data_IF_728107932896
#
_entry.id   IF_728107932896
#
_cell.length_a   1.000
_cell.length_b   1.000
_cell.length_c   1.000
_cell.angle_alpha   90.00
_cell.angle_beta   90.00
_cell.angle_gamma   90.00
#
_symmetry.space_group_name_H-M   'P 1'
#
loop_
_entity.id
_entity.type
_entity.pdbx_description
1 polymer ?
#
# COMPACT_ATOMS: atom_id res chain seq x y z
N UNK A 1 -44.65 -28.01 3.03
CA UNK A 1 -44.34 -29.29 2.20
C UNK A 1 -44.23 -28.69 1.02
N UNK A 2 -44.90 -27.70 0.36
CA UNK A 2 -44.45 -27.15 -1.27
C UNK A 2 -43.24 -26.70 -1.26
N UNK A 3 -42.85 -25.58 -0.38
CA UNK A 3 -41.58 -25.14 -0.26
C UNK A 3 -40.64 -26.38 -0.75
N UNK A 4 -40.13 -27.16 -0.04
CA UNK A 4 -39.60 -28.26 0.02
C UNK A 4 -39.26 -29.26 -1.93
N UNK A 5 -41.08 -28.86 -1.88
CA UNK A 5 -41.02 -29.78 -3.30
C UNK A 5 -40.40 -28.92 -4.68
N UNK A 6 -40.75 -27.55 -4.43
CA UNK A 6 -40.57 -26.49 -5.67
C UNK A 6 -38.57 -26.49 -5.25
N UNK A 7 -38.11 -26.53 -4.52
CA UNK A 7 -36.67 -26.51 -4.08
C UNK A 7 -36.15 -27.84 -4.86
N UNK A 8 -37.03 -29.23 -4.85
CA UNK A 8 -36.47 -30.59 -5.25
C UNK A 8 -36.82 -30.24 -7.32
N UNK A 9 -37.53 -29.61 -7.29
CA UNK A 9 -37.73 -29.49 -8.83
C UNK A 9 -37.04 -28.42 -9.10
N UNK A 10 -36.77 -26.92 -8.54
CA UNK A 10 -35.64 -26.06 -9.10
C UNK A 10 -34.08 -26.84 -8.98
N UNK A 11 -33.82 -27.86 -8.33
CA UNK A 11 -32.90 -28.52 -7.91
C UNK A 11 -32.62 -29.82 -9.30
N UNK A 12 -33.50 -29.81 -10.10
CA UNK A 12 -33.63 -31.33 -11.00
C UNK A 12 -32.76 -30.75 -12.19
N UNK A 13 -31.49 -31.34 -12.40
CA UNK A 13 -30.66 -31.32 -13.93
C UNK A 13 -31.74 -31.57 -15.03
N UNK A 14 -31.28 -30.45 -15.94
CA UNK A 14 -32.00 -30.08 -17.01
C UNK A 14 -32.05 -30.66 -18.07
N UNK A 15 -31.76 -31.64 -17.48
CA UNK A 15 -32.09 -33.44 -18.51
C UNK A 15 -33.37 -33.73 -18.31
N UNK A 16 -33.69 -33.50 -16.89
CA UNK A 16 -35.20 -34.20 -16.20
C UNK A 16 -36.23 -32.49 -16.22
N UNK A 17 -35.88 -31.52 -16.32
CA UNK A 17 -36.81 -30.20 -16.57
C UNK A 17 -36.22 -28.94 -17.43
N UNK A 18 -37.40 -28.61 -18.47
CA UNK A 18 -36.92 -27.40 -19.08
C UNK A 18 -36.30 -27.03 -18.23
N UNK A 19 -35.56 -25.54 -19.02
CA UNK A 19 -35.26 -23.91 -18.22
C UNK A 19 -36.86 -23.43 -17.91
N UNK A 20 -37.61 -23.47 -19.16
CA UNK A 20 -39.03 -22.50 -18.79
C UNK A 20 -39.39 -23.14 -17.74
N UNK A 21 -39.73 -24.46 -17.25
CA UNK A 21 -40.46 -25.15 -16.03
C UNK A 21 -39.53 -24.95 -15.10
N UNK A 22 -38.27 -24.71 -15.32
CA UNK A 22 -37.13 -24.29 -13.57
C UNK A 22 -37.56 -22.68 -13.75
N UNK A 23 -37.25 -22.01 -14.59
CA UNK A 23 -38.15 -20.16 -14.12
C UNK A 23 -39.23 -20.37 -13.66
N UNK A 24 -40.46 -21.23 -14.30
CA UNK A 24 -41.68 -20.87 -13.83
C UNK A 24 -41.29 -21.37 -12.41
N UNK A 25 -41.23 -22.25 -11.97
CA UNK A 25 -41.03 -22.89 -10.84
C UNK A 25 -40.02 -22.37 -9.78
N UNK A 26 -39.06 -21.34 -10.48
CA UNK A 26 -38.31 -20.05 -9.62
C UNK A 26 -39.40 -18.87 -9.27
N UNK A 27 -40.32 -18.73 -10.37
CA UNK A 27 -40.86 -17.04 -9.82
C UNK A 27 -42.07 -17.62 -8.89
N UNK A 28 -42.30 -18.97 -8.93
CA UNK A 28 -43.07 -19.18 -7.76
C UNK A 28 -42.84 -19.79 -6.26
N UNK A 29 -41.31 -20.01 -6.80
CA UNK A 29 -40.43 -20.05 -4.81
C UNK A 29 -40.26 -18.96 -4.74
N UNK A 30 -39.75 -17.72 -5.50
CA UNK A 30 -39.49 -16.40 -5.43
C UNK A 30 -40.79 -15.69 -4.05
N UNK A 31 -42.03 -15.41 -4.84
CA UNK A 31 -43.46 -15.34 -4.24
C UNK A 31 -43.45 -16.28 -2.59
N UNK A 32 -43.24 -17.57 -2.40
CA UNK A 32 -42.87 -18.05 -1.27
C UNK A 32 -42.00 -17.49 -0.23
N UNK A 33 -41.23 -17.58 -0.79
CA UNK A 33 -39.86 -17.22 -0.19
C UNK A 33 -40.36 -15.57 0.68
N UNK A 34 -40.42 -14.73 0.05
CA UNK A 34 -41.41 -13.37 0.26
C UNK A 34 -41.76 -13.57 1.44
N UNK A 35 -42.87 -14.44 1.44
CA UNK A 35 -43.42 -14.73 2.87
C UNK A 35 -43.36 -15.53 3.35
N UNK A 36 -41.93 -16.42 3.41
CA UNK A 36 -41.27 -17.14 4.12
C UNK A 36 -40.60 -17.10 5.36
N UNK A 37 -40.27 -17.78 6.75
CA UNK A 37 -39.23 -17.01 7.81
C UNK A 37 -38.35 -17.32 7.15
N UNK A 38 -37.25 -16.40 7.90
CA UNK A 38 -35.74 -15.88 7.44
C UNK A 38 -34.84 -17.67 7.55
N UNK A 39 -35.74 -18.80 8.51
CA UNK A 39 -35.08 -19.58 8.44
C UNK A 39 -35.76 -20.41 7.27
N UNK A 40 -36.81 -20.33 6.60
CA UNK A 40 -37.05 -21.10 5.69
C UNK A 40 -35.85 -20.80 4.26
N UNK A 41 -35.82 -19.52 4.46
CA UNK A 41 -34.90 -18.52 2.99
C UNK A 41 -33.14 -19.17 3.19
N UNK A 42 -32.94 -19.31 4.75
CA UNK A 42 -31.31 -19.46 4.95
C UNK A 42 -31.42 -21.01 4.41
N UNK A 43 -32.84 -21.94 4.49
CA UNK A 43 -32.18 -23.84 4.11
C UNK A 43 -32.46 -23.62 2.58
N UNK A 44 -33.34 -22.73 1.61
CA UNK A 44 -33.38 -22.43 0.41
C UNK A 44 -32.10 -22.10 -0.02
N UNK A 45 -31.26 -21.18 0.56
CA UNK A 45 -30.09 -20.68 -0.42
C UNK A 45 -28.88 -21.95 -0.19
N UNK A 46 -29.11 -22.40 1.34
CA UNK A 46 -28.31 -23.43 1.47
C UNK A 46 -28.07 -24.60 0.58
N UNK A 47 -29.04 -24.88 -0.07
CA UNK A 47 -29.15 -25.73 -1.05
C UNK A 47 -29.08 -25.58 -2.22
N UNK A 48 -29.46 -23.95 -2.51
CA UNK A 48 -28.81 -23.76 -3.68
C UNK A 48 -27.53 -23.39 -3.96
N UNK A 49 -27.35 -23.26 -2.98
CA UNK A 49 -25.10 -22.65 -3.01
C UNK A 49 -24.53 -23.89 -3.79
N UNK A 50 -25.20 -25.18 -3.18
CA UNK A 50 -24.04 -26.27 -3.87
C UNK A 50 -24.63 -26.38 -5.38
N UNK A 51 -25.42 -25.84 -5.91
CA UNK A 51 -26.07 -26.09 -7.34
C UNK A 51 -25.30 -25.29 -8.52
N UNK A 52 -24.95 -25.56 -9.25
CA UNK A 52 -24.18 -25.00 -10.47
C UNK A 52 -25.06 -24.32 -11.07
N UNK A 53 -25.93 -24.92 -11.57
CA UNK A 53 -27.06 -24.36 -12.43
C UNK A 53 -28.36 -23.90 -11.47
N UNK A 54 -28.22 -23.05 -10.32
CA UNK A 54 -29.67 -22.81 -9.69
C UNK A 54 -30.02 -21.34 -10.17
N UNK A 55 -31.35 -21.44 -10.09
CA UNK A 55 -32.40 -20.20 -11.00
C UNK A 55 -31.39 -18.75 -10.51
N UNK A 56 -31.08 -18.27 -11.71
CA UNK A 56 -30.23 -16.39 -11.34
C UNK A 56 -31.31 -15.93 -10.59
N UNK A 57 -32.36 -15.83 -11.08
CA UNK A 57 -33.30 -14.61 -10.57
C UNK A 57 -33.82 -15.28 -8.82
N UNK A 58 -34.09 -16.35 -7.94
CA UNK A 58 -33.85 -16.71 -7.11
C UNK A 58 -32.52 -16.77 -6.32
N UNK A 59 -31.51 -16.88 -6.59
CA UNK A 59 -30.07 -16.97 -6.24
C UNK A 59 -30.02 -15.60 -5.74
N UNK A 60 -30.30 -14.22 -6.46
CA UNK A 60 -29.94 -13.45 -6.55
C UNK A 60 -30.92 -12.56 -5.10
N UNK A 61 -31.97 -13.03 -5.90
CA UNK A 61 -32.89 -12.51 -4.60
C UNK A 61 -32.39 -12.83 -3.05
N UNK A 62 -31.68 -14.29 -2.51
CA UNK A 62 -31.10 -14.77 -1.80
C UNK A 62 -30.21 -14.31 -1.30
N UNK A 63 -29.11 -13.91 -2.30
CA UNK A 63 -27.93 -13.04 -1.95
C UNK A 63 -27.98 -11.61 -1.41
N UNK A 64 -29.13 -11.16 -1.85
CA UNK A 64 -29.25 -9.81 -1.05
C UNK A 64 -30.16 -9.86 0.19
N UNK A 65 -30.90 -11.04 0.80
CA UNK A 65 -30.70 -11.15 1.89
C UNK A 65 -30.26 -10.03 3.22
N UNK A 66 -30.59 -11.00 4.23
CA UNK A 66 -30.14 -10.95 5.19
C UNK A 66 -28.61 -12.19 5.59
N UNK A 67 -27.54 -11.46 5.89
CA UNK A 67 -26.26 -12.03 6.06
C UNK A 67 -26.73 -13.10 6.36
N UNK A 68 -27.22 -13.70 7.42
CA UNK A 68 -27.71 -15.54 7.43
C UNK A 68 -27.99 -16.04 6.69
N UNK A 69 -28.72 -15.55 5.46
CA UNK A 69 -29.74 -15.70 4.29
C UNK A 69 -28.35 -16.22 3.09
N UNK A 70 -28.13 -14.78 3.32
CA UNK A 70 -27.17 -14.82 1.70
C UNK A 70 -25.87 -15.32 1.76
N UNK A 71 -25.02 -15.90 3.16
CA UNK A 71 -23.90 -16.18 3.23
C UNK A 71 -23.60 -17.56 2.17
N UNK A 72 -24.13 -18.45 2.61
CA UNK A 72 -23.91 -20.04 2.04
C UNK A 72 -24.19 -19.43 0.43
N UNK A 73 -24.62 -18.90 -0.30
CA UNK A 73 -24.73 -18.40 -1.35
C UNK A 73 -23.30 -17.04 -2.05
N UNK A 74 -23.02 -16.43 -1.31
CA UNK A 74 -21.92 -15.47 -1.32
C UNK A 74 -20.27 -16.34 -1.25
N UNK A 75 -20.38 -17.38 -0.39
CA UNK A 75 -19.48 -18.04 -0.35
C UNK A 75 -18.91 -18.68 -1.74
N UNK A 76 -20.20 -19.61 -1.95
CA UNK A 76 -19.75 -21.07 -2.85
C UNK A 76 -20.33 -21.29 -3.87
N UNK A 77 -21.69 -20.28 -4.31
CA UNK A 77 -22.56 -20.22 -5.37
C UNK A 77 -21.79 -20.32 -6.79
N UNK A 78 -21.39 -20.80 -7.42
CA UNK A 78 -20.87 -20.82 -8.82
C UNK A 78 -22.08 -20.49 -9.71
N UNK A 79 -23.41 -20.19 -9.46
CA UNK A 79 -24.27 -19.36 -10.16
C UNK A 79 -24.50 -18.01 -10.25
N UNK A 80 -23.07 -17.44 -8.98
CA UNK A 80 -23.55 -16.08 -8.86
C UNK A 80 -21.75 -15.12 -10.18
N UNK A 81 -22.22 -14.65 -10.96
CA UNK A 81 -21.44 -14.19 -11.60
C UNK A 81 -20.28 -13.09 -11.68
N UNK A 82 -19.49 -12.96 -11.94
CA UNK A 82 -18.72 -11.48 -11.45
C UNK A 82 -19.79 -9.92 -11.22
N UNK A 83 -20.18 -10.27 -12.75
CA UNK A 83 -21.26 -9.00 -12.73
C UNK A 83 -22.00 -8.76 -11.80
N UNK A 84 -22.71 -9.55 -11.02
CA UNK A 84 -24.01 -10.12 -9.62
C UNK A 84 -23.22 -9.97 -8.52
N UNK A 85 -21.87 -10.73 -8.33
CA UNK A 85 -20.64 -9.55 -7.31
C UNK A 85 -20.86 -8.64 -7.12
N UNK A 86 -20.31 -8.29 -7.98
CA UNK A 86 -20.40 -6.74 -8.48
C UNK A 86 -21.47 -5.78 -7.71
N UNK A 87 -22.52 -6.10 -8.33
CA UNK A 87 -23.71 -5.39 -7.82
C UNK A 87 -24.36 -5.83 -6.72
N UNK A 88 -24.05 -6.76 -5.94
CA UNK A 88 -24.15 -7.16 -4.43
C UNK A 88 -23.23 -6.19 -3.70
N UNK A 89 -21.75 -6.00 -4.12
CA UNK A 89 -20.79 -5.19 -3.93
C UNK A 89 -21.29 -3.55 -3.37
N UNK A 90 -21.86 -3.31 -4.56
CA UNK A 90 -22.52 -1.57 -4.64
C UNK A 90 -23.03 -1.59 -3.96
N UNK A 91 -24.49 -2.43 -3.49
CA UNK A 91 -25.64 -2.31 -2.66
C UNK A 91 -25.54 -2.45 -2.04
N UNK A 92 -25.05 -3.75 -1.26
CA UNK A 92 -25.30 -4.80 0.10
C UNK A 92 -24.72 -4.39 1.37
N UNK A 93 -24.85 -4.35 2.04
CA UNK A 93 -24.38 -3.90 3.28
C UNK A 93 -22.42 -4.52 3.20
N UNK A 94 -22.03 -4.22 4.72
CA UNK A 94 -20.90 -4.39 4.34
C UNK A 94 -20.00 -5.82 4.96
N UNK A 95 -21.11 -6.59 5.87
CA UNK A 95 -21.25 -8.09 6.20
C UNK A 95 -21.23 -8.46 4.80
N UNK A 96 -22.08 -8.23 3.86
CA UNK A 96 -21.88 -8.95 2.75
C UNK A 96 -20.81 -8.81 1.66
N UNK A 97 -20.24 -7.82 1.66
CA UNK A 97 -19.01 -7.41 1.16
C UNK A 97 -18.10 -7.58 1.46
N UNK A 98 -17.82 -8.67 3.50
CA UNK A 98 -16.75 -9.54 3.33
C UNK A 98 -16.87 -10.43 3.51
N UNK A 99 -18.22 -11.03 3.04
CA UNK A 99 -17.93 -12.43 2.83
C UNK A 99 -17.59 -12.49 1.59
N UNK A 100 -18.25 -11.46 0.59
CA UNK A 100 -17.51 -11.76 -0.90
C UNK A 100 -16.04 -11.55 -1.02
N UNK A 101 -15.30 -10.54 -0.18
CA UNK A 101 -13.93 -10.39 0.19
C UNK A 101 -13.46 -11.65 0.27
N UNK A 102 -13.73 -12.82 1.33
CA UNK A 102 -13.38 -14.15 1.56
C UNK A 102 -13.94 -15.14 0.23
N UNK A 103 -14.28 -14.35 -0.57
CA UNK A 103 -14.80 -15.47 -1.52
C UNK A 103 -13.36 -16.20 -2.44
N UNK A 104 -13.18 -17.82 -2.23
CA UNK A 104 -12.01 -17.62 -3.79
C UNK A 104 -12.26 -17.40 -5.06
N UNK A 105 -10.76 -17.45 -5.47
CA UNK A 105 -10.50 -17.05 -7.24
C UNK A 105 -11.54 -15.63 -7.36
N UNK A 106 -11.50 -14.63 -6.73
CA UNK A 106 -12.44 -13.58 -7.31
C UNK A 106 -11.17 -13.13 -8.08
N UNK A 107 -11.85 -12.58 -9.61
CA UNK A 107 -11.49 -11.86 -10.39
C UNK A 107 -11.61 -10.34 -10.13
N UNK A 108 -10.26 -9.91 -10.95
CA UNK A 108 -10.06 -8.16 -10.72
C UNK A 108 -10.76 -7.24 -10.70
N UNK A 109 -11.65 -7.20 -11.15
CA UNK A 109 -13.18 -6.45 -11.29
C UNK A 109 -14.01 -6.26 -10.22
N UNK A 110 -14.29 -7.76 -9.72
CA UNK A 110 -14.71 -7.73 -8.22
C UNK A 110 -13.84 -6.92 -7.22
N UNK A 111 -12.54 -7.45 -6.96
CA UNK A 111 -11.88 -7.22 -6.48
C UNK A 111 -11.81 -5.08 -6.51
N UNK A 112 -11.63 -4.76 -7.22
CA UNK A 112 -11.84 -2.87 -7.41
C UNK A 112 -12.77 -2.78 -7.20
N UNK A 113 -14.26 -3.32 -7.39
CA UNK A 113 -15.22 -3.09 -6.38
C UNK A 113 -15.60 -3.09 -5.06
N UNK A 114 -14.97 -4.09 -4.27
CA UNK A 114 -14.67 -4.15 -2.96
C UNK A 114 -13.62 -3.36 -2.41
N UNK A 115 -12.76 -2.55 -2.91
CA UNK A 115 -11.45 -1.83 -3.08
C UNK A 115 -12.45 -0.39 -3.20
N UNK A 116 -13.21 0.06 -3.81
CA UNK A 116 -13.80 1.36 -3.66
C UNK A 116 -14.76 1.13 -2.72
N UNK A 117 -15.70 0.01 -2.28
CA UNK A 117 -17.04 0.49 -1.90
C UNK A 117 -16.88 -0.73 -0.33
N UNK A 118 -15.48 -1.25 0.15
CA UNK A 118 -15.43 -2.01 1.63
C UNK A 118 -14.67 -1.09 2.58
N UNK A 119 -15.70 -1.33 3.53
CA UNK A 119 -14.73 -0.53 4.83
C UNK A 119 -13.00 -1.36 4.97
N UNK A 120 -12.37 -0.85 6.74
CA UNK A 120 -11.09 -1.20 6.36
C UNK A 120 -11.44 -3.09 6.80
N UNK A 121 -12.62 -3.34 7.59
CA UNK A 121 -12.58 -4.76 7.63
C UNK A 121 -12.70 -5.73 6.33
N UNK A 122 -13.43 -5.00 5.69
CA UNK A 122 -13.61 -5.59 3.96
C UNK A 122 -12.19 -5.59 3.99
N UNK A 123 -11.46 -4.61 3.53
CA UNK A 123 -9.66 -4.80 2.75
C UNK A 123 -9.15 -5.61 3.44
N UNK A 124 -9.25 -5.48 5.03
CA UNK A 124 -8.38 -6.41 5.66
C UNK A 124 -8.37 -7.99 5.07
N UNK A 125 -9.59 -8.51 5.24
CA UNK A 125 -9.97 -9.95 4.28
C UNK A 125 -9.62 -10.02 3.24
N UNK A 126 -9.66 -9.08 2.20
CA UNK A 126 -9.49 -9.01 0.88
C UNK A 126 -8.27 -9.04 0.94
N UNK A 127 -7.29 -8.49 1.52
CA UNK A 127 -5.80 -8.49 1.84
C UNK A 127 -5.29 -9.82 1.85
N UNK A 128 -5.83 -10.88 2.95
CA UNK A 128 -5.92 -11.92 3.40
C UNK A 128 -6.62 -12.81 2.58
N UNK A 129 -7.24 -12.50 1.54
CA UNK A 129 -7.51 -13.74 0.54
C UNK A 129 -6.36 -13.60 -0.65
N UNK A 130 -5.41 -14.61 -0.62
CA UNK A 130 -4.22 -14.80 -1.48
C UNK A 130 -4.95 -15.46 -2.79
N UNK A 131 -5.85 -15.85 -2.84
CA UNK A 131 -6.91 -16.21 -4.20
C UNK A 131 -7.20 -15.31 -4.78
N UNK A 132 -7.75 -13.76 -4.48
CA UNK A 132 -7.95 -12.74 -4.92
C UNK A 132 -6.87 -12.09 -5.93
N UNK A 133 -7.29 -11.54 -7.30
CA UNK A 133 -6.26 -11.28 -8.00
C UNK A 133 -6.18 -9.54 -7.76
N UNK A 134 -5.36 -8.65 -7.39
CA UNK A 134 -5.34 -7.45 -7.10
C UNK A 134 -4.66 -7.13 -8.52
N UNK A 135 -5.37 -5.88 -8.94
CA UNK A 135 -4.72 -4.97 -10.16
C UNK A 135 -3.79 -3.83 -9.66
N UNK A 136 -2.75 -3.16 -10.30
CA UNK A 136 -2.07 -2.27 -9.64
C UNK A 136 -2.81 -0.94 -9.04
N UNK A 137 -3.66 -0.83 -9.96
CA UNK A 137 -4.66 0.26 -9.81
C UNK A 137 -5.26 0.39 -8.12
N UNK A 138 -6.02 -1.08 -7.75
CA UNK A 138 -6.03 -1.26 -6.48
C UNK A 138 -5.00 -1.94 -5.54
N UNK A 139 -3.79 -1.98 -5.74
CA UNK A 139 -3.03 -1.90 -4.81
C UNK A 139 -2.23 -0.62 -4.65
N UNK A 140 -2.42 0.61 -5.26
CA UNK A 140 -2.43 1.46 -5.13
C UNK A 140 -3.54 2.48 -4.10
N UNK A 141 -4.41 1.98 -3.90
CA UNK A 141 -6.01 2.51 -3.48
C UNK A 141 -5.52 1.92 -2.06
N UNK A 142 -5.22 0.54 -2.05
CA UNK A 142 -5.03 0.16 -0.72
C UNK A 142 -3.85 0.58 0.37
N UNK A 143 -2.86 0.83 -0.50
CA UNK A 143 -1.65 1.69 0.31
C UNK A 143 -2.13 2.77 0.16
N UNK A 144 -3.08 3.10 -0.84
CA UNK A 144 -3.44 4.79 0.49
C UNK A 144 -4.21 4.24 1.65
N UNK A 145 -5.04 3.79 1.60
CA UNK A 145 -5.95 3.52 2.59
C UNK A 145 -5.46 3.35 3.95
N UNK A 146 -4.18 2.84 3.91
CA UNK A 146 -3.05 1.74 5.09
C UNK A 146 -2.50 2.65 5.38
N UNK A 147 -2.46 3.76 4.70
CA UNK A 147 -2.03 4.84 5.66
C UNK A 147 -2.94 5.97 6.84
N UNK A 148 -4.36 5.54 6.63
CA UNK A 148 -5.30 6.20 7.44
C UNK A 148 -5.50 4.38 8.23
N UNK A 149 -5.26 3.70 8.00
CA UNK A 149 -5.81 2.53 8.59
C UNK A 149 -4.18 0.97 8.91
N UNK A 150 -3.52 1.36 10.34
CA UNK A 150 -2.26 1.03 10.39
C UNK A 150 -2.74 -0.89 10.58
N UNK A 151 -3.83 -0.95 10.85
CA UNK A 151 -4.43 -3.03 10.36
C UNK A 151 -4.34 -3.19 9.39
N UNK A 152 -4.01 -2.64 7.92
CA UNK A 152 -3.95 -2.79 6.70
C UNK A 152 -2.43 -3.35 6.50
N UNK A 153 -1.66 -2.95 7.56
CA UNK A 153 -0.26 -2.65 6.44
C UNK A 153 0.53 -4.40 6.67
N UNK A 154 0.16 -5.20 7.94
CA UNK A 154 1.08 -6.10 7.93
C UNK A 154 0.27 -7.29 6.71
N UNK A 155 -1.32 -7.31 6.57
CA UNK A 155 -1.56 -8.15 5.87
C UNK A 155 -1.17 -7.26 3.99
N UNK A 156 -1.25 -6.37 3.92
CA UNK A 156 -1.01 -5.45 2.72
C UNK A 156 0.84 -6.01 2.05
N UNK A 157 2.08 -5.99 3.45
CA UNK A 157 3.10 -6.51 3.47
C UNK A 157 3.56 -7.74 3.37
N UNK A 158 2.47 -9.05 2.91
CA UNK A 158 2.33 -10.28 2.50
C UNK A 158 1.81 -10.52 1.39
N UNK A 159 1.22 -9.84 0.39
CA UNK A 159 0.78 -9.68 -0.93
C UNK A 159 1.92 -9.85 -2.32
N UNK A 160 1.90 -11.03 -2.71
CA UNK A 160 3.13 -10.85 -3.84
C UNK A 160 3.38 -9.91 -4.45
N UNK A 161 2.10 -9.15 -5.10
CA UNK A 161 1.47 -8.19 -6.00
C UNK A 161 2.14 -6.81 -5.30
N UNK A 162 2.44 -6.67 -4.42
CA UNK A 162 3.04 -5.53 -3.95
C UNK A 162 4.82 -5.10 -4.05
N UNK A 163 4.56 -4.22 -5.16
CA UNK A 163 6.03 -3.86 -5.64
C UNK A 163 7.17 -3.00 -4.67
N UNK A 164 8.25 -3.21 -5.00
CA UNK A 164 9.55 -1.92 -4.22
C UNK A 164 8.72 -1.04 -3.74
N UNK A 165 8.01 0.10 -5.21
CA UNK A 165 7.83 1.02 -4.79
C UNK A 165 6.50 1.33 -3.73
N UNK A 166 5.39 0.46 -3.69
CA UNK A 166 4.68 0.68 -2.88
C UNK A 166 4.88 0.64 -1.87
N UNK A 167 6.03 -0.76 -1.26
CA UNK A 167 6.38 -0.95 0.20
C UNK A 167 7.39 0.16 0.58
N UNK A 168 8.22 0.79 -0.50
CA UNK A 168 9.10 1.86 0.26
C UNK A 168 7.97 2.79 0.23
N UNK A 169 7.06 3.04 -0.35
CA UNK A 169 5.96 4.13 0.57
C UNK A 169 5.38 4.00 1.79
N UNK A 170 4.57 2.41 1.80
CA UNK A 170 4.49 2.38 3.30
C UNK A 170 5.22 2.45 4.50
N UNK A 171 6.69 2.02 4.12
CA UNK A 171 7.88 2.15 4.93
C UNK A 171 7.10 3.62 6.05
N UNK A 172 7.07 4.69 5.31
CA UNK A 172 6.79 6.05 6.26
C UNK A 172 5.70 6.20 7.15
N UNK A 173 4.76 5.17 7.21
CA UNK A 173 4.04 4.53 8.16
C UNK A 173 3.54 3.21 9.24
N UNK A 174 4.74 2.16 8.20
CA UNK A 174 5.01 1.07 9.05
C UNK A 174 5.39 1.29 10.53
N UNK A 175 5.17 0.49 11.50
CA UNK A 175 5.62 -0.02 12.47
C UNK A 175 6.97 -0.46 12.26
N UNK A 176 8.03 -0.99 13.62
CA UNK A 176 9.03 -1.54 13.33
C UNK A 176 9.17 -2.92 12.73
N UNK A 177 8.49 -3.86 12.92
CA UNK A 177 8.29 -5.20 12.21
C UNK A 177 7.72 -4.77 10.54
N UNK A 178 7.14 -3.81 10.29
CA UNK A 178 6.74 -3.74 8.63
C UNK A 178 8.03 -3.44 8.29
N UNK A 179 8.88 -1.98 8.84
CA UNK A 179 10.26 -1.25 8.24
C UNK A 179 11.08 -2.85 8.06
N UNK A 180 11.02 -3.80 8.93
CA UNK A 180 12.15 -4.41 9.30
C UNK A 180 12.05 -5.43 8.18
N UNK A 181 10.47 -6.17 7.87
CA UNK A 181 10.29 -6.82 6.84
C UNK A 181 9.96 -6.01 5.32
N UNK A 182 9.91 -4.83 5.16
CA UNK A 182 10.07 -4.05 4.07
C UNK A 182 11.64 -3.98 3.50
N UNK A 183 12.41 -3.29 4.63
CA UNK A 183 13.75 -3.55 4.23
C UNK A 183 14.42 -5.14 3.71
N UNK A 184 14.56 -6.15 4.91
CA UNK A 184 14.59 -7.36 4.22
C UNK A 184 13.80 -8.21 2.91
N UNK A 185 12.94 -7.49 2.46
CA UNK A 185 12.24 -8.19 1.56
C UNK A 185 12.49 -7.48 -0.19
N UNK A 186 12.07 -6.05 0.03
CA UNK A 186 12.64 -4.93 -1.03
C UNK A 186 13.71 -4.26 -1.18
N UNK A 187 14.39 -4.28 -0.13
CA UNK A 187 15.84 -3.39 -0.19
C UNK A 187 17.05 -4.77 -0.73
N UNK A 188 16.69 -4.31 -2.43
CA UNK A 188 17.33 -5.55 -3.21
C UNK A 188 19.07 -4.32 -4.00
N UNK A 189 19.86 -5.50 -4.15
CA UNK A 189 20.79 -4.92 -4.45
C UNK A 189 20.40 -4.12 -6.51
N UNK A 190 21.65 -3.85 -6.87
CA UNK A 190 21.31 -2.86 -8.12
C UNK A 190 20.86 -3.90 -9.39
N UNK A 191 21.43 -4.92 -9.64
CA UNK A 191 21.24 -6.11 -10.15
C UNK A 191 19.90 -6.56 -10.87
N UNK A 192 19.25 -6.32 -9.26
CA UNK A 192 17.25 -6.32 -9.44
C UNK A 192 16.40 -5.14 -9.74
N UNK A 193 17.15 -4.43 -9.29
CA UNK A 193 17.08 -2.63 -9.60
C UNK A 193 16.49 -2.65 -11.50
N UNK A 194 17.39 -3.02 -11.76
CA UNK A 194 17.92 -3.02 -13.39
C UNK A 194 17.16 -3.60 -14.07
N UNK A 195 16.32 -4.76 -13.66
CA UNK A 195 15.36 -5.84 -13.76
C UNK A 195 14.13 -5.16 -13.78
N UNK A 196 14.20 -4.74 -12.45
CA UNK A 196 12.45 -4.03 -12.03
C UNK A 196 12.69 -2.20 -12.84
N UNK A 197 13.48 -1.94 -13.39
CA UNK A 197 13.46 -0.56 -13.85
C UNK A 197 12.32 0.15 -14.71
N UNK A 198 11.46 -0.69 -15.34
CA UNK A 198 9.86 -0.48 -15.96
C UNK A 198 9.06 -0.33 -14.75
N UNK A 199 9.09 -0.52 -13.21
CA UNK A 199 8.37 -0.70 -11.95
C UNK A 199 8.95 0.90 -12.05
N UNK A 200 9.75 1.20 -11.94
CA UNK A 200 10.06 2.98 -11.33
C UNK A 200 10.07 3.61 -12.79
N UNK A 201 9.80 3.42 -14.06
CA UNK A 201 9.81 4.10 -15.45
C UNK A 201 8.84 3.69 -16.55
N UNK A 202 7.62 3.67 -16.11
CA UNK A 202 6.86 2.58 -17.09
C UNK A 202 6.68 3.17 -18.51
N UNK A 203 6.84 4.71 -18.37
CA UNK A 203 6.52 5.20 -19.61
C UNK A 203 8.05 5.13 -20.42
N UNK A 204 9.40 5.42 -19.74
CA UNK A 204 10.65 5.31 -20.58
C UNK A 204 10.63 3.78 -21.07
N UNK A 205 10.26 2.92 -20.45
CA UNK A 205 10.00 1.21 -20.76
C UNK A 205 9.19 0.76 -22.14
N UNK A 206 8.29 1.74 -22.11
CA UNK A 206 7.03 1.53 -23.14
C UNK A 206 7.49 2.43 -24.36
N UNK A 207 8.39 3.80 -24.78
CA UNK A 207 8.88 3.85 -25.53
C UNK A 207 10.32 4.12 -26.22
N UNK A 208 11.27 2.90 -25.35
CA UNK A 208 12.84 2.82 -26.18
C UNK A 208 13.98 3.76 -25.19
N UNK A 209 13.32 4.77 -24.59
CA UNK A 209 13.99 5.58 -24.04
C UNK A 209 14.31 5.35 -22.45
N UNK A 210 14.15 3.79 -22.23
CA UNK A 210 14.29 3.22 -21.26
C UNK A 210 16.31 3.16 -21.26
N UNK A 211 17.25 3.14 -21.83
CA UNK A 211 18.73 3.42 -22.04
C UNK A 211 18.67 4.56 -21.47
N UNK A 212 18.21 5.87 -22.05
CA UNK A 212 18.58 7.34 -21.03
C UNK A 212 18.61 7.49 -20.00
N UNK A 213 17.25 7.10 -19.57
CA UNK A 213 16.57 7.44 -18.46
C UNK A 213 17.32 6.51 -17.31
N UNK A 214 17.08 5.08 -17.61
CA UNK A 214 18.09 3.94 -16.77
C UNK A 214 19.39 4.07 -16.49
N UNK A 215 20.16 4.60 -17.69
CA UNK A 215 21.26 4.80 -17.96
C UNK A 215 21.56 6.08 -16.68
N UNK A 216 21.10 7.19 -16.89
CA UNK A 216 21.31 8.72 -15.75
C UNK A 216 20.66 8.20 -14.59
N UNK A 217 19.83 7.37 -14.65
CA UNK A 217 19.58 6.85 -12.86
C UNK A 217 20.52 5.53 -12.43
N UNK A 218 21.24 4.79 -13.41
CA UNK A 218 22.23 3.83 -12.87
C UNK A 218 23.48 4.62 -12.51
N UNK A 219 23.98 5.92 -13.65
CA UNK A 219 24.76 6.89 -12.83
C UNK A 219 24.67 7.58 -11.98
N UNK A 220 23.70 7.62 -11.70
CA UNK A 220 23.14 8.59 -10.68
C UNK A 220 23.40 7.23 -9.01
N UNK A 221 23.16 6.24 -9.42
CA UNK A 221 23.54 5.53 -8.11
C UNK A 221 24.83 5.08 -7.76
N UNK A 222 25.23 5.05 -8.76
CA UNK A 222 27.05 4.63 -8.84
C UNK A 222 28.08 5.54 -8.31
N UNK A 223 27.56 6.73 -8.55
CA UNK A 223 28.19 7.96 -7.59
C UNK A 223 28.37 7.70 -6.87
N UNK A 224 28.76 7.60 -5.50
CA UNK A 224 28.30 7.78 -4.11
C UNK A 224 27.64 8.95 -4.42
N UNK A 225 26.54 8.99 -3.50
CA UNK A 225 25.32 9.80 -3.69
C UNK A 225 25.58 11.32 -3.17
N UNK A 226 27.33 11.59 -3.25
CA UNK A 226 27.24 13.16 -2.89
C UNK A 226 27.38 13.81 -4.25
N UNK A 227 26.31 14.70 -4.38
CA UNK A 227 26.11 15.55 -5.15
C UNK A 227 27.61 16.59 -5.02
N UNK A 228 28.45 16.02 -6.01
CA UNK A 228 30.43 16.88 -6.34
C UNK A 228 29.88 18.13 -6.47
N UNK A 229 28.73 18.29 -7.76
CA UNK A 229 28.57 19.77 -7.95
C UNK A 229 28.18 20.89 -6.85
N UNK A 230 26.98 19.99 -5.98
CA UNK A 230 26.38 20.61 -4.91
C UNK A 230 27.85 20.82 -3.55
N UNK A 231 28.33 20.12 -3.48
CA UNK A 231 29.39 20.44 -2.70
C UNK A 231 30.48 21.23 -2.88
N UNK A 232 30.76 21.61 -4.63
CA UNK A 232 31.52 22.91 -5.34
C UNK A 232 31.03 24.15 -5.03
N UNK A 233 29.50 23.86 -4.72
CA UNK A 233 28.46 25.24 -4.53
C UNK A 233 28.80 25.53 -3.09
N UNK A 234 28.45 24.75 -2.14
CA UNK A 234 27.89 24.70 -0.74
C UNK A 234 28.67 25.18 0.27
N UNK A 235 28.67 26.34 1.01
CA UNK A 235 29.16 26.73 1.80
C UNK A 235 30.29 26.13 2.77
N UNK A 236 30.12 24.74 2.54
CA UNK A 236 30.65 23.66 3.94
C UNK A 236 31.81 23.17 3.18
N UNK A 237 31.17 23.10 1.92
CA UNK A 237 32.56 21.99 0.94
C UNK A 237 32.22 20.42 1.04
N UNK A 238 31.44 19.91 1.96
CA UNK A 238 31.73 18.52 2.25
C UNK A 238 30.66 18.27 3.49
N UNK A 239 30.03 17.04 3.29
CA UNK A 239 28.76 16.54 3.95
C UNK A 239 29.63 16.45 5.12
N UNK A 240 30.32 16.31 6.41
CA UNK A 240 30.90 15.90 7.02
C UNK A 240 31.14 17.74 7.94
N UNK A 241 31.52 18.79 6.59
CA UNK A 241 31.52 19.97 7.40
C UNK A 241 30.20 20.62 7.77
N UNK A 242 29.01 20.27 7.28
CA UNK A 242 28.17 20.72 7.19
C UNK A 242 27.30 20.25 8.28
N UNK A 243 27.56 18.84 8.13
CA UNK A 243 27.17 18.33 9.91
C UNK A 243 27.49 18.70 10.85
N UNK A 244 29.17 18.79 10.71
CA UNK A 244 29.89 19.57 12.15
C UNK A 244 29.45 21.08 12.72
N UNK A 245 28.58 22.13 11.68
CA UNK A 245 28.14 23.09 11.24
C UNK A 245 26.84 23.33 12.29
N UNK A 246 25.95 21.74 11.90
CA UNK A 246 24.80 21.74 12.36
C UNK A 246 25.00 21.16 13.40
N UNK A 247 25.59 20.53 14.23
CA UNK A 247 25.91 20.20 15.61
C UNK A 247 26.50 21.34 16.41
N UNK A 248 26.65 22.31 15.98
CA UNK A 248 27.42 23.74 16.22
C UNK A 248 26.23 24.53 16.73
N UNK A 249 25.60 24.60 15.24
CA UNK A 249 24.10 25.41 15.70
C UNK A 249 23.37 25.03 14.39
N UNK A 250 22.24 24.46 14.62
CA UNK A 250 21.36 23.80 14.11
C UNK A 250 20.37 25.00 13.61
N UNK A 251 20.31 24.91 12.58
CA UNK A 251 20.19 26.02 11.53
C UNK A 251 18.90 25.43 10.07
N UNK A 252 18.33 25.56 9.57
CA UNK A 252 17.20 24.86 8.44
C UNK A 252 18.46 25.55 7.30
N UNK A 253 18.76 26.07 6.99
CA UNK A 253 19.56 26.73 6.55
C UNK A 253 20.75 25.76 6.10
N UNK A 254 21.67 25.28 7.10
CA UNK A 254 22.25 24.03 7.09
C UNK A 254 21.83 22.50 7.02
N UNK A 255 20.59 22.56 7.43
CA UNK A 255 20.21 20.97 7.46
C UNK A 255 19.61 21.07 5.85
N UNK A 256 19.34 22.31 5.07
CA UNK A 256 18.53 21.94 3.64
C UNK A 256 20.15 21.86 3.25
N UNK A 257 21.26 22.19 3.46
CA UNK A 257 22.43 21.73 2.84
C UNK A 257 23.01 20.64 2.62
N UNK A 258 22.87 20.11 4.17
CA UNK A 258 23.02 18.86 4.12
C UNK A 258 22.46 17.67 2.68
N UNK A 259 20.75 18.23 2.79
CA UNK A 259 20.40 17.44 1.98
C UNK A 259 20.73 17.32 0.73
N UNK A 260 21.36 18.95 0.49
CA UNK A 260 21.68 19.06 -1.36
C UNK A 260 22.88 18.75 -2.02
N UNK A 261 23.77 18.60 -0.45
CA UNK A 261 24.61 17.58 -0.74
C UNK A 261 24.90 16.13 -0.54
N UNK A 262 23.66 15.64 -0.11
CA UNK A 262 23.00 14.07 -0.49
C UNK A 262 22.85 13.89 -1.45
N UNK A 263 22.11 14.73 -2.04
CA UNK A 263 21.39 14.72 -3.51
C UNK A 263 20.08 14.73 -3.44
N UNK A 264 19.55 14.42 -2.31
CA UNK A 264 17.67 14.16 -2.17
C UNK A 264 17.03 15.20 -2.78
N UNK A 265 15.77 15.38 -3.16
CA UNK A 265 14.97 16.18 -2.90
C UNK A 265 14.23 16.48 -1.55
N UNK A 266 13.93 18.08 -1.21
CA UNK A 266 13.88 18.70 -0.27
C UNK A 266 12.21 17.95 0.43
N UNK A 267 11.51 17.63 -0.04
CA UNK A 267 10.71 16.65 0.58
C UNK A 267 10.90 15.37 0.61
N UNK A 268 11.47 14.62 0.07
CA UNK A 268 12.60 13.49 0.73
C UNK A 268 13.50 13.55 1.94
N UNK A 269 14.25 14.68 2.28
CA UNK A 269 14.64 15.38 3.68
C UNK A 269 13.77 15.82 4.66
N UNK A 270 12.79 16.15 4.33
CA UNK A 270 11.78 16.41 5.24
C UNK A 270 11.47 15.13 5.86
N UNK A 271 11.22 14.08 5.37
CA UNK A 271 10.54 12.83 5.20
C UNK A 271 11.38 11.95 6.36
N UNK A 272 12.79 11.95 6.07
CA UNK A 272 14.23 11.35 6.43
C UNK A 272 14.53 11.90 7.82
N UNK A 273 14.60 13.33 7.97
CA UNK A 273 15.09 14.14 9.12
C UNK A 273 13.78 14.34 10.04
N UNK A 274 12.98 13.87 9.28
CA UNK A 274 11.41 13.84 10.24
C UNK A 274 10.85 12.57 10.92
N UNK A 275 11.94 11.28 10.16
CA UNK A 275 11.90 9.94 10.87
C UNK A 275 11.52 9.87 12.35
N UNK A 276 10.82 9.53 13.33
CA UNK A 276 10.79 9.34 14.11
C UNK A 276 11.69 8.09 14.78
N UNK A 277 11.40 7.03 14.09
CA UNK A 277 12.36 5.32 13.85
C UNK A 277 13.35 5.22 13.83
N UNK A 278 13.99 6.63 13.23
CA UNK A 278 15.39 6.51 13.13
C UNK A 278 16.23 6.08 11.55
N UNK A 279 15.34 4.85 11.06
CA UNK A 279 15.96 4.06 10.10
C UNK A 279 16.41 4.92 8.87
N UNK A 280 15.60 5.50 8.43
CA UNK A 280 15.43 6.24 6.93
C UNK A 280 16.97 7.26 7.46
N UNK A 281 17.25 7.82 8.42
CA UNK A 281 18.54 8.35 8.54
C UNK A 281 19.55 7.47 8.44
N UNK A 282 19.63 6.09 9.02
CA UNK A 282 20.71 5.46 8.94
C UNK A 282 20.90 5.01 7.48
N UNK A 283 19.17 5.02 6.51
CA UNK A 283 19.96 4.59 4.98
C UNK A 283 20.35 5.55 4.49
N UNK A 284 19.95 6.74 4.44
CA UNK A 284 20.74 8.14 4.20
C UNK A 284 22.49 7.61 4.11
N UNK A 285 22.64 7.96 5.45
CA UNK A 285 23.87 7.66 5.83
C UNK A 285 24.61 6.70 5.50
N UNK A 286 24.07 5.79 5.25
CA UNK A 286 24.62 4.20 4.23
C UNK A 286 24.59 4.31 2.96
N UNK A 287 23.52 5.15 2.76
CA UNK A 287 23.80 5.27 1.06
C UNK A 287 24.56 6.27 0.38
N UNK A 288 25.35 7.39 0.93
CA UNK A 288 25.84 8.62 1.03
C UNK A 288 27.55 8.28 1.48
N UNK A 289 27.53 7.04 2.32
CA UNK A 289 29.07 6.70 2.54
C UNK A 289 29.44 7.59 3.78
N UNK A 290 28.66 7.75 4.85
CA UNK A 290 28.64 8.50 5.61
C UNK A 290 29.75 7.28 6.70
N UNK A 291 30.74 8.30 7.29
CA UNK A 291 31.30 6.90 8.51
C UNK A 291 30.49 7.23 10.14
N UNK A 292 30.89 6.15 10.35
CA UNK A 292 29.53 5.40 11.77
C UNK A 292 29.88 7.06 12.36
N UNK A 293 31.47 7.70 13.00
CA UNK A 293 30.71 8.70 14.46
C UNK A 293 30.11 9.27 13.41
N UNK A 294 30.05 10.31 12.06
CA UNK A 294 29.33 11.23 11.55
C UNK A 294 27.83 10.93 11.58
N UNK A 295 27.18 9.84 11.35
CA UNK A 295 26.09 9.08 11.98
C UNK A 295 25.62 9.44 13.07
N UNK A 296 26.37 9.64 14.45
CA UNK A 296 25.74 9.75 15.14
C UNK A 296 26.08 11.22 15.46
N UNK A 297 26.82 12.22 14.71
CA UNK A 297 26.82 13.71 14.85
C UNK A 297 25.61 14.07 14.62
N UNK A 298 24.74 13.51 12.94
CA UNK A 298 23.75 13.97 12.34
C UNK A 298 22.61 13.52 13.67
N UNK A 299 22.57 12.12 13.69
CA UNK A 299 21.44 12.27 14.78
C UNK A 299 21.69 13.27 15.93
N UNK A 300 22.79 13.67 16.32
CA UNK A 300 22.84 14.53 18.09
C UNK A 300 22.68 16.20 16.87
N UNK A 301 22.93 16.43 16.05
CA UNK A 301 22.49 17.70 15.17
C UNK A 301 20.87 18.28 14.63
N UNK A 302 20.31 17.04 14.89
CA UNK A 302 18.99 16.47 14.41
C UNK A 302 18.38 17.09 15.83
N UNK A 303 18.98 16.81 16.93
CA UNK A 303 18.30 17.00 18.36
C UNK A 303 17.94 15.81 18.82
N UNK A 304 17.82 14.83 18.66
CA UNK A 304 17.65 13.27 18.88
C UNK A 304 18.13 13.03 20.17
N UNK A 305 17.29 12.25 20.64
CA UNK A 305 18.13 11.47 22.28
C UNK A 305 18.71 10.44 21.73
N UNK A 306 19.75 10.08 22.56
CA UNK A 306 21.06 9.33 22.21
C UNK A 306 20.54 8.31 23.64
N UNK A 307 19.99 7.00 23.00
CA UNK A 307 19.75 6.50 24.28
C UNK A 307 20.23 5.02 24.36
N UNK A 308 20.82 4.07 25.22
CA UNK A 308 21.55 2.80 24.98
C UNK A 308 20.49 1.88 24.95
N UNK A 309 19.24 2.16 25.02
CA UNK A 309 17.52 1.52 25.33
C UNK A 309 17.68 0.32 24.18
N UNK A 310 17.75 -0.71 24.09
CA UNK A 310 17.88 -1.49 22.70
C UNK A 310 16.72 -1.37 21.60
N UNK A 311 15.36 -0.79 22.54
CA UNK A 311 14.29 -0.18 21.70
C UNK A 311 14.32 1.03 21.50
N UNK A 312 15.40 2.05 21.64
CA UNK A 312 15.07 3.42 21.02
C UNK A 312 15.80 3.09 19.77
N UNK A 313 15.23 4.45 19.17
CA UNK A 313 15.20 4.77 17.92
C UNK A 313 16.86 5.20 17.69
N UNK A 314 17.66 5.34 18.52
CA UNK A 314 18.89 5.09 18.31
C UNK A 314 19.43 4.10 17.79
N UNK A 315 19.50 3.33 18.71
CA UNK A 315 19.51 1.88 18.77
C UNK A 315 19.32 1.00 17.10
N UNK A 316 17.88 1.33 17.19
CA UNK A 316 17.35 1.05 15.84
C UNK A 316 17.93 1.39 14.52
N UNK A 317 18.36 2.96 14.44
CA UNK A 317 19.16 3.56 13.19
C UNK A 317 20.55 3.03 13.56
N UNK A 318 21.38 2.92 14.56
CA UNK A 318 22.69 2.18 14.58
C UNK A 318 22.50 1.10 14.17
N UNK A 319 21.65 -0.14 14.19
CA UNK A 319 21.18 -1.37 13.70
C UNK A 319 21.11 -1.20 12.22
N UNK A 320 20.41 -0.60 11.60
CA UNK A 320 19.80 -0.30 10.36
C UNK A 320 21.18 0.23 9.53
N UNK A 321 21.83 0.71 10.27
CA UNK A 321 23.26 1.14 9.31
C UNK A 321 24.26 0.37 9.63
N UNK A 322 24.62 -0.52 10.52
CA UNK A 322 25.52 -1.57 10.42
C UNK A 322 24.98 -2.74 9.52
N UNK A 323 23.50 -3.00 9.39
CA UNK A 323 22.86 -4.40 8.66
C UNK A 323 23.17 -4.24 7.29
N UNK A 324 22.76 -2.94 6.98
CA UNK A 324 22.69 -2.82 5.52
C UNK A 324 23.36 -2.62 4.82
N UNK A 325 23.77 -3.18 3.70
CA UNK A 325 24.81 -3.24 2.45
C UNK A 325 24.24 -1.82 2.06
N UNK A 326 25.56 -1.11 1.32
CA UNK A 326 25.31 0.27 0.80
C UNK A 326 25.11 0.07 -0.57
N UNK A 327 24.82 -0.46 -1.18
CA UNK A 327 24.17 -1.05 -2.66
C UNK A 327 22.39 -0.81 -2.45
N UNK A 328 22.38 -1.88 -1.36
CA UNK A 328 20.54 -2.01 -0.97
C UNK A 328 20.06 -0.59 0.02
N UNK A 329 20.58 0.19 0.55
CA UNK A 329 20.37 1.52 1.04
C UNK A 329 20.57 2.46 -0.20
N UNK A 330 21.13 2.53 -1.13
CA UNK A 330 21.13 3.11 -2.70
C UNK A 330 19.83 3.16 -2.82
N UNK A 331 19.70 1.93 -3.11
CA UNK A 331 18.38 1.57 -3.78
C UNK A 331 17.18 2.31 -2.89
N UNK A 332 17.20 2.09 -1.94
CA UNK A 332 16.06 2.58 -1.04
C UNK A 332 16.21 4.00 -0.79
N UNK A 333 16.86 4.83 -0.92
CA UNK A 333 16.93 6.06 -0.76
C UNK A 333 16.52 6.50 -2.19
N UNK A 334 16.85 5.59 -3.08
CA UNK A 334 16.26 6.03 -4.70
C UNK A 334 14.48 5.91 -4.85
N UNK A 335 14.30 5.18 -4.47
CA UNK A 335 12.71 4.83 -4.40
C UNK A 335 12.01 6.19 -3.57
N UNK A 336 12.61 6.10 -2.82
CA UNK A 336 11.94 7.76 -1.92
C UNK A 336 12.64 8.63 -2.48
N UNK A 337 13.10 8.73 -3.11
CA UNK A 337 13.68 10.08 -3.81
C UNK A 337 12.58 10.91 -5.19
N UNK A 338 11.95 9.37 -5.72
CA UNK A 338 11.45 9.50 -7.54
C UNK A 338 10.31 8.93 -6.95
N UNK A 339 9.68 8.37 -5.86
CA UNK A 339 8.47 7.90 -5.74
C UNK A 339 8.00 9.20 -4.99
N UNK A 340 8.27 9.34 -3.96
CA UNK A 340 7.51 10.46 -3.17
C UNK A 340 7.50 11.96 -3.43
N UNK A 341 7.68 11.77 -5.20
CA UNK A 341 7.17 12.66 -6.25
C UNK A 341 6.56 12.20 -7.19
N UNK A 342 5.75 10.95 -6.77
CA UNK A 342 4.50 10.89 -7.62
C UNK A 342 3.37 10.51 -7.07
N UNK A 343 2.56 10.38 -7.46
CA UNK A 343 0.89 10.55 -6.63
C UNK A 343 0.43 10.22 -5.47
N UNK A 344 1.00 9.49 -4.48
CA UNK A 344 0.95 9.06 -3.33
C UNK A 344 1.41 10.45 -2.56
N UNK A 345 1.89 11.05 -2.62
CA UNK A 345 1.76 12.48 -2.08
C UNK A 345 1.53 13.60 -2.71
N UNK A 346 0.46 13.64 -3.75
CA UNK A 346 0.26 14.85 -4.22
C UNK A 346 -0.99 15.19 -3.17
N UNK A 347 -2.02 14.36 -2.71
CA UNK A 347 -3.06 15.14 -2.51
C UNK A 347 -2.91 15.50 -0.89
N UNK A 348 -1.92 16.02 -0.22
CA UNK A 348 -1.98 16.27 1.21
C UNK A 348 -1.09 17.12 1.45
N UNK A 349 -0.41 18.24 0.05
CA UNK A 349 0.26 18.98 0.06
C UNK A 349 -1.12 19.74 -0.83
N UNK A 350 -1.99 20.37 -0.17
CA UNK A 350 -3.30 21.01 -1.16
C UNK A 350 -2.77 21.82 -1.74
N UNK A 351 -2.90 22.13 -3.06
CA UNK A 351 -3.01 23.42 -4.10
C UNK A 351 -1.89 24.79 -3.61
N UNK A 352 -0.46 24.44 -3.88
CA UNK A 352 0.12 25.70 -3.89
C UNK A 352 0.72 25.65 -5.33
N UNK A 353 0.35 26.96 -5.93
CA UNK A 353 0.85 26.80 -7.17
C UNK A 353 2.53 26.34 -7.29
N UNK A 354 2.92 26.21 -8.27
CA UNK A 354 4.30 25.73 -8.98
C UNK A 354 5.70 26.28 -8.61
N UNK A 355 5.61 27.49 -8.15
CA UNK A 355 6.49 28.16 -7.96
C UNK A 355 7.25 28.65 -6.64
N UNK A 356 5.98 28.06 -5.21
CA UNK A 356 6.65 28.16 -3.96
C UNK A 356 6.59 26.78 -3.39
N UNK A 357 6.49 25.53 -3.86
CA UNK A 357 6.52 24.55 -3.34
C UNK A 357 7.83 24.25 -2.41
N UNK A 358 9.23 24.38 -3.21
CA UNK A 358 10.60 24.26 -2.50
C UNK A 358 10.41 24.90 -1.38
N UNK A 359 9.72 26.07 -1.46
CA UNK A 359 9.73 26.70 0.05
C UNK A 359 9.04 26.75 1.03
N UNK A 360 7.49 26.27 0.72
CA UNK A 360 6.93 25.59 1.62
C UNK A 360 7.08 24.39 2.16
N UNK A 361 7.52 23.58 1.39
CA UNK A 361 8.25 22.09 1.82
C UNK A 361 9.71 22.15 2.79
N UNK A 362 10.17 23.07 2.29
CA UNK A 362 11.74 23.26 3.43
C UNK A 362 10.92 23.93 4.75
N UNK A 363 9.76 24.82 4.67
CA UNK A 363 9.53 25.22 6.07
C UNK A 363 8.69 24.52 6.50
N UNK A 364 8.33 23.49 6.20
CA UNK A 364 7.61 22.18 6.86
C UNK A 364 8.66 21.61 7.95
N UNK A 365 9.42 20.73 6.55
CA UNK A 365 10.53 19.84 7.15
C UNK A 365 11.26 20.59 8.38
N UNK A 366 11.45 22.02 8.71
CA UNK A 366 11.74 22.79 9.43
C UNK A 366 11.16 22.39 10.65
N UNK A 367 9.72 22.65 10.77
CA UNK A 367 8.73 22.65 11.45
C UNK A 367 8.89 20.79 12.32
N UNK A 368 8.95 20.22 11.55
CA UNK A 368 9.49 18.63 12.02
C UNK A 368 10.57 18.37 12.63
N UNK A 369 11.61 19.19 12.15
CA UNK A 369 13.30 18.65 12.81
C UNK A 369 13.31 19.74 13.99
N UNK A 370 13.02 21.15 14.22
CA UNK A 370 13.71 21.87 15.05
C UNK A 370 12.14 22.23 16.15
N UNK A 371 11.06 21.49 15.54
CA UNK A 371 10.29 21.98 16.49
C UNK A 371 9.37 23.40 16.30
N UNK A 372 8.20 23.09 16.76
CA UNK A 372 7.38 24.71 16.77
C UNK A 372 7.86 25.75 17.02
N UNK A 373 8.17 27.27 16.65
CA UNK A 373 8.29 28.10 17.66
C UNK A 373 7.37 28.19 18.89
N UNK A 374 7.62 28.10 20.39
CA UNK A 374 6.78 28.63 21.08
C UNK A 374 6.17 29.91 20.75
N UNK A 375 4.92 30.05 20.40
CA UNK A 375 4.05 31.22 20.57
C UNK A 375 4.41 31.80 21.81
N UNK A 376 4.88 32.92 21.85
CA UNK A 376 5.33 33.95 22.85
C UNK A 376 3.70 34.68 22.58
#
# INVERSE_FOLDING_TARGET
MMLRRLCEVVSMPLTRISRHERDMAGDILIELLKLGSAAMRQQTAQRLAALADSPKRVTLLLARDDVSVARPLLEESTALNDSDLIHITQTASSAHRRIIAARKNLGEAVVDMLAIHGDVQTLSVLLLNTTASISITTMDRLVRASRDHATLVAPLLRRQELTPAHAFAVFWWADEDGRRAILKRFAVDRAVLIASASDMFPIAAEDNFADAVVRKALQYIERRQRNRAAMARSPYGTLEAAIDAALAKPDLFVINEIAYICGIKPVTAAQIFGDAGGEAVAILCKAVGLKRDYVERLWRALRRPVSPDPASPFQRMAFAYDSLAVAKAQTVLRYWNWALSSDFNRNDLGKAEELDEDASVARQAAALVLGRPKRV
#
